data_IF_611443728238
#
_entry.id   IF_611443728238
#
_cell.length_a   1.000
_cell.length_b   1.000
_cell.length_c   1.000
_cell.angle_alpha   90.00
_cell.angle_beta   90.00
_cell.angle_gamma   90.00
#
_symmetry.space_group_name_H-M   'P 1'
#
loop_
_entity.id
_entity.type
_entity.pdbx_description
1 polymer ?
#
# COMPACT_ATOMS: atom_id res chain seq x y z
N UNK A 1 -6.61 37.92 13.82
CA UNK A 1 -5.90 37.12 14.59
C UNK A 1 -6.84 35.33 14.42
N UNK A 2 -8.39 35.32 14.50
CA UNK A 2 -8.78 33.96 14.72
C UNK A 2 -9.23 34.02 12.98
N UNK A 3 -9.06 34.86 12.23
CA UNK A 3 -9.71 34.45 11.06
C UNK A 3 -8.38 34.24 10.56
N UNK A 4 -7.14 34.70 10.57
CA UNK A 4 -5.93 34.24 10.27
C UNK A 4 -5.42 33.05 10.60
N UNK A 5 -5.62 32.43 12.14
CA UNK A 5 -5.42 31.30 12.23
C UNK A 5 -6.52 29.99 11.35
N UNK A 6 -7.45 30.57 11.01
CA UNK A 6 -8.67 29.52 10.14
C UNK A 6 -8.40 29.77 8.68
N UNK A 7 -8.09 30.97 8.22
CA UNK A 7 -7.31 30.34 6.75
C UNK A 7 -6.11 30.11 6.65
N UNK A 8 -5.19 29.44 7.58
CA UNK A 8 -3.86 28.99 7.91
C UNK A 8 -4.48 27.69 7.85
N UNK A 9 -5.25 26.50 8.53
CA UNK A 9 -6.01 25.74 8.54
C UNK A 9 -6.75 25.23 7.46
N UNK A 10 -7.32 26.37 6.85
CA UNK A 10 -7.90 25.92 5.63
C UNK A 10 -6.45 25.73 4.51
N UNK A 11 -5.88 26.87 4.26
CA UNK A 11 -4.85 26.49 2.92
C UNK A 11 -3.91 25.44 3.42
N UNK A 12 -3.82 24.98 4.83
CA UNK A 12 -2.89 23.12 5.07
C UNK A 12 -4.05 22.53 4.86
N UNK A 13 -5.33 22.09 4.72
CA UNK A 13 -6.05 21.05 4.47
C UNK A 13 -6.18 21.14 2.90
N UNK A 14 -5.83 21.83 1.89
CA UNK A 14 -5.81 22.54 0.55
C UNK A 14 -4.87 22.14 0.07
N UNK A 15 -3.62 22.26 0.69
CA UNK A 15 -2.45 22.57 -0.01
C UNK A 15 -2.20 20.62 0.05
N UNK A 16 -2.46 19.70 0.99
CA UNK A 16 -2.56 18.46 1.50
C UNK A 16 -3.30 17.55 0.64
N UNK A 17 -4.38 17.74 0.43
CA UNK A 17 -5.16 16.87 -0.56
C UNK A 17 -4.67 17.52 -2.02
N UNK A 18 -4.04 18.75 -2.50
CA UNK A 18 -3.75 18.86 -3.50
C UNK A 18 -2.43 18.71 -3.85
N UNK A 19 -1.88 18.33 -2.50
CA UNK A 19 -0.37 16.89 -3.01
C UNK A 19 -0.93 15.71 -3.11
N UNK A 20 -1.75 15.08 -2.54
CA UNK A 20 -2.13 13.86 -2.44
C UNK A 20 -2.92 14.25 -4.02
N UNK A 21 -3.75 14.57 -4.57
CA UNK A 21 -4.13 14.00 -5.96
C UNK A 21 -3.15 14.64 -6.72
N UNK A 22 -1.85 15.40 -6.89
CA UNK A 22 -0.45 15.24 -7.95
C UNK A 22 0.19 14.18 -7.49
N UNK A 23 0.27 13.46 -6.36
CA UNK A 23 1.24 12.15 -6.08
C UNK A 23 0.15 10.98 -6.70
N UNK A 24 -1.04 11.10 -7.13
CA UNK A 24 -1.79 10.27 -7.52
C UNK A 24 -1.56 10.67 -8.88
N UNK A 25 -2.13 11.35 -9.96
CA UNK A 25 -1.46 11.82 -11.01
C UNK A 25 -0.62 11.39 -11.66
N UNK A 26 0.83 11.09 -10.62
CA UNK A 26 2.00 11.19 -11.19
C UNK A 26 1.83 9.58 -11.40
N UNK A 27 1.38 9.16 -9.86
CA UNK A 27 1.37 7.64 -10.23
C UNK A 27 0.75 7.06 -11.78
N UNK A 28 -0.38 7.69 -11.79
CA UNK A 28 -1.34 7.40 -13.54
C UNK A 28 0.00 7.33 -14.51
N UNK A 29 0.63 8.65 -14.22
CA UNK A 29 1.12 9.21 -15.70
C UNK A 29 2.53 8.07 -15.39
N UNK A 30 3.20 7.44 -14.70
CA UNK A 30 4.57 6.64 -14.90
C UNK A 30 3.85 5.21 -14.56
N UNK A 31 2.97 4.78 -14.49
CA UNK A 31 2.13 3.54 -14.70
C UNK A 31 1.88 3.39 -16.49
N UNK A 32 1.66 4.47 -16.79
CA UNK A 32 1.28 4.60 -18.40
C UNK A 32 2.69 4.38 -18.94
N UNK A 33 3.86 5.34 -18.58
CA UNK A 33 5.02 5.28 -19.04
C UNK A 33 5.87 4.37 -19.27
N UNK A 34 5.43 3.87 -17.82
CA UNK A 34 5.98 2.06 -17.93
C UNK A 34 5.47 1.15 -18.36
N UNK A 35 4.80 1.13 -19.90
CA UNK A 35 4.11 0.17 -20.32
C UNK A 35 2.78 -0.86 -19.09
N UNK A 36 2.13 0.22 -18.56
CA UNK A 36 1.17 -0.82 -17.57
C UNK A 36 1.81 -1.43 -16.66
N UNK A 37 2.28 -2.94 -17.22
CA UNK A 37 2.73 -3.76 -15.90
C UNK A 37 4.16 -3.21 -15.71
N UNK A 38 5.39 -3.03 -16.18
CA UNK A 38 6.67 -2.87 -15.89
C UNK A 38 6.52 -1.11 -15.10
N UNK A 39 5.43 -0.35 -15.26
CA UNK A 39 5.74 0.37 -14.56
C UNK A 39 4.19 1.03 -13.29
N UNK A 40 3.76 -0.08 -13.19
CA UNK A 40 2.70 -0.56 -11.71
C UNK A 40 3.16 -0.63 -10.24
N UNK A 41 4.32 -1.33 -10.18
CA UNK A 41 4.98 -1.50 -9.42
C UNK A 41 5.87 -0.74 -9.02
N UNK A 42 7.17 -0.07 -9.66
CA UNK A 42 7.99 0.69 -9.54
C UNK A 42 7.33 2.33 -9.24
N UNK A 43 5.96 2.40 -9.62
CA UNK A 43 5.13 3.84 -9.25
C UNK A 43 4.75 3.78 -8.25
N UNK A 44 4.15 2.14 -7.89
CA UNK A 44 3.60 2.27 -6.46
C UNK A 44 4.70 2.56 -5.37
N UNK A 45 5.34 2.36 -5.20
CA UNK A 45 6.45 1.99 -4.31
C UNK A 45 6.96 3.67 -4.50
N UNK A 46 7.44 4.56 -5.69
CA UNK A 46 7.61 5.67 -5.21
C UNK A 46 6.49 6.43 -4.69
N UNK A 47 5.17 5.97 -5.00
CA UNK A 47 3.41 6.84 -3.98
C UNK A 47 4.04 6.28 -2.86
N UNK A 48 4.60 5.31 -2.10
CA UNK A 48 4.65 5.11 -1.17
C UNK A 48 5.56 5.81 -0.43
N UNK A 49 6.86 5.83 -1.30
CA UNK A 49 7.76 6.45 -0.76
C UNK A 49 7.79 8.12 -0.23
N UNK A 50 7.12 8.35 -1.20
CA UNK A 50 6.78 9.94 -1.55
C UNK A 50 5.65 10.55 -0.54
N UNK A 51 4.73 9.41 0.22
CA UNK A 51 3.79 9.69 1.34
C UNK A 51 4.14 9.55 2.31
N UNK A 52 5.34 8.76 2.54
CA UNK A 52 5.97 8.52 3.99
C UNK A 52 6.78 10.07 4.14
N UNK A 53 8.05 10.23 3.03
CA UNK A 53 8.42 11.72 2.94
C UNK A 53 7.19 12.77 3.38
N UNK A 54 6.25 12.95 3.15
CA UNK A 54 5.34 13.77 3.33
C UNK A 54 4.79 13.51 4.58
N UNK A 55 4.37 12.43 5.19
CA UNK A 55 3.82 12.38 6.73
C UNK A 55 5.18 12.58 7.96
N UNK A 56 6.49 12.63 7.17
CA UNK A 56 7.44 13.02 8.04
C UNK A 56 7.83 14.49 8.18
N UNK A 57 7.15 15.38 7.00
CA UNK A 57 6.84 16.59 7.21
C UNK A 57 8.15 17.02 6.22
N UNK A 58 8.67 16.25 5.50
CA UNK A 58 9.70 16.80 4.84
C UNK A 58 9.03 17.51 3.78
N UNK A 59 9.72 19.15 3.54
CA UNK A 59 9.56 20.28 2.58
C UNK A 59 10.35 19.71 1.23
N UNK A 60 10.42 18.55 0.82
CA UNK A 60 11.04 18.11 -0.66
C UNK A 60 10.18 18.22 -1.76
N UNK A 61 10.61 18.35 -2.93
CA UNK A 61 9.65 19.07 -4.22
C UNK A 61 9.03 17.51 -4.74
N UNK A 62 7.52 17.19 -4.55
CA UNK A 62 7.06 15.95 -4.75
C UNK A 62 7.46 14.74 -5.79
N UNK A 63 7.27 16.14 -7.11
CA UNK A 63 7.83 15.56 -8.43
C UNK A 63 9.47 15.00 -8.82
N UNK A 64 10.14 15.59 -8.08
CA UNK A 64 11.45 15.37 -7.91
C UNK A 64 11.77 14.18 -7.26
N UNK A 65 11.34 13.61 -6.07
CA UNK A 65 11.23 12.92 -5.32
C UNK A 65 10.68 11.85 -5.93
N UNK A 66 9.71 11.46 -6.55
CA UNK A 66 8.61 10.76 -6.68
C UNK A 66 9.51 10.13 -8.27
N UNK A 67 10.58 10.99 -9.38
CA UNK A 67 11.17 10.61 -9.85
C UNK A 67 12.21 9.43 -9.45
N UNK A 68 13.40 10.26 -8.93
CA UNK A 68 14.19 9.84 -7.70
C UNK A 68 13.77 8.17 -8.07
N UNK A 69 13.41 7.90 -7.35
CA UNK A 69 12.30 6.62 -6.65
C UNK A 69 12.14 5.85 -7.60
N UNK A 70 11.47 6.40 -8.63
CA UNK A 70 10.51 5.13 -10.01
C UNK A 70 12.18 4.88 -10.67
N UNK A 71 13.00 5.76 -10.69
CA UNK A 71 14.48 5.30 -11.27
C UNK A 71 15.10 4.52 -10.50
N UNK A 72 15.13 4.96 -9.38
CA UNK A 72 16.10 4.13 -8.22
C UNK A 72 15.31 2.67 -8.03
N UNK A 73 13.97 2.28 -7.89
CA UNK A 73 12.93 1.09 -7.20
C UNK A 73 12.82 0.37 -8.60
N UNK A 74 13.86 0.63 -10.14
CA UNK A 74 12.53 0.38 -11.00
C UNK A 74 12.93 -1.08 -11.38
N UNK A 75 14.34 -1.65 -11.27
CA UNK A 75 14.66 -3.00 -11.59
C UNK A 75 14.28 -3.86 -9.91
N UNK A 76 14.16 -3.69 -8.79
CA UNK A 76 13.82 -4.00 -7.40
C UNK A 76 12.58 -4.59 -7.55
N UNK A 77 11.60 -3.45 -8.23
CA UNK A 77 10.29 -3.22 -8.10
C UNK A 77 9.41 -4.39 -9.11
N UNK A 78 10.44 -4.39 -10.10
CA UNK A 78 9.46 -5.04 -11.03
C UNK A 78 10.35 -6.63 -11.01
N UNK A 79 11.00 -7.04 -10.15
CA UNK A 79 11.69 -8.32 -9.94
C UNK A 79 10.41 -8.97 -8.75
N UNK A 80 10.55 -7.95 -7.53
CA UNK A 80 9.38 -8.26 -6.66
C UNK A 80 7.81 -8.39 -7.34
N UNK A 81 7.17 -7.78 -7.99
CA UNK A 81 6.36 -7.11 -8.42
C UNK A 81 5.60 -8.63 -9.54
N UNK A 82 6.98 -9.44 -10.43
CA UNK A 82 6.68 -10.42 -10.88
C UNK A 82 6.52 -11.55 -10.26
N UNK A 83 7.31 -11.60 -8.88
CA UNK A 83 7.30 -12.63 -8.29
C UNK A 83 5.37 -12.60 -7.48
N UNK A 84 4.92 -11.59 -6.73
CA UNK A 84 4.11 -11.14 -6.93
C UNK A 84 3.15 -11.54 -7.38
N UNK A 85 3.04 -11.27 -8.88
CA UNK A 85 1.69 -11.27 -10.03
C UNK A 85 1.88 -13.35 -10.34
N UNK A 86 3.25 -13.92 -10.17
CA UNK A 86 3.15 -15.18 -10.21
C UNK A 86 2.27 -16.09 -9.06
N UNK A 87 2.63 -15.53 -7.67
CA UNK A 87 1.67 -16.27 -6.60
C UNK A 87 0.18 -15.77 -7.12
N UNK A 88 -0.35 -14.55 -6.90
CA UNK A 88 -1.29 -14.55 -7.39
C UNK A 88 -2.13 -14.88 -8.60
N UNK A 89 -1.42 -15.47 -9.41
CA UNK A 89 -1.44 -15.90 -10.65
C UNK A 89 -2.04 -17.49 -10.18
N UNK A 90 -1.32 -17.93 -9.74
CA UNK A 90 -1.51 -19.48 -8.92
C UNK A 90 -2.74 -19.88 -7.82
N UNK A 91 -2.91 -18.81 -6.94
CA UNK A 91 -4.09 -18.39 -6.50
C UNK A 91 -5.07 -18.53 -7.25
N UNK A 92 -5.35 -17.25 -8.15
CA UNK A 92 -6.39 -17.27 -9.15
C UNK A 92 -7.03 -18.98 -9.68
N UNK A 93 -5.50 -19.58 -9.69
CA UNK A 93 -5.67 -20.77 -11.00
C UNK A 93 -5.92 -21.53 -9.99
N UNK A 94 -5.84 -22.11 -8.76
CA UNK A 94 -6.66 -22.87 -7.48
C UNK A 94 -7.45 -22.84 -7.58
N UNK A 95 -8.12 -21.43 -6.90
CA UNK A 95 -9.39 -21.09 -6.82
C UNK A 95 -10.35 -21.73 -8.04
N UNK A 96 -10.34 -21.15 -9.23
CA UNK A 96 -11.24 -21.54 -10.14
C UNK A 96 -11.28 -23.02 -10.45
N UNK A 97 -10.13 -23.50 -10.55
CA UNK A 97 -10.06 -24.83 -10.61
C UNK A 97 -11.51 -26.05 -9.55
N UNK A 98 -11.00 -24.99 -8.26
CA UNK A 98 -11.61 -25.88 -6.69
C UNK A 98 -13.46 -25.55 -7.16
N UNK A 99 -13.73 -24.09 -8.02
CA UNK A 99 -15.12 -24.22 -8.35
C UNK A 99 -15.32 -25.17 -9.28
N UNK A 100 -14.46 -25.46 -10.01
CA UNK A 100 -14.76 -26.57 -11.60
C UNK A 100 -15.23 -28.26 -11.10
N UNK A 101 -14.61 -27.92 -10.09
CA UNK A 101 -14.55 -29.79 -9.52
C UNK A 101 -15.82 -30.23 -8.86
N UNK A 102 -16.22 -31.24 -8.99
CA UNK A 102 -17.90 -31.95 -8.85
C UNK A 102 -16.78 -32.49 -7.30
N UNK A 103 -16.10 -32.83 -7.53
CA UNK A 103 -15.78 -33.78 -6.11
C UNK A 103 -15.70 -32.88 -4.81
N UNK A 104 -16.97 -32.80 -3.82
CA UNK A 104 -17.39 -32.29 -2.88
C UNK A 104 -16.28 -31.80 -1.80
N UNK A 105 -15.70 -32.68 -1.38
CA UNK A 105 -14.41 -32.68 -0.54
C UNK A 105 -13.30 -31.48 -1.13
N UNK A 106 -13.31 -31.72 -2.29
CA UNK A 106 -12.24 -30.38 -3.20
C UNK A 106 -13.05 -29.26 -3.26
N UNK A 107 -14.42 -29.68 -3.52
CA UNK A 107 -15.10 -28.04 -3.29
C UNK A 107 -15.20 -27.04 -1.87
N UNK A 108 -15.04 -28.23 -0.98
CA UNK A 108 -14.89 -27.30 0.31
C UNK A 108 -13.41 -26.76 0.47
N UNK A 109 -12.50 -27.27 -0.09
CA UNK A 109 -11.11 -26.53 -0.32
C UNK A 109 -10.75 -25.08 -0.33
N UNK A 110 -11.95 -24.43 -0.90
CA UNK A 110 -12.38 -23.39 -2.03
C UNK A 110 -12.52 -22.47 -0.76
N UNK A 111 -12.92 -22.63 0.43
CA UNK A 111 -13.30 -21.66 1.54
C UNK A 111 -11.80 -21.06 1.95
N UNK A 112 -11.07 -22.19 2.37
CA UNK A 112 -9.70 -21.68 3.13
C UNK A 112 -8.73 -21.49 2.09
N UNK A 113 -9.07 -21.33 0.90
CA UNK A 113 -8.01 -20.72 -0.40
C UNK A 113 -8.72 -19.41 -0.84
N UNK A 114 -9.58 -19.15 -0.26
CA UNK A 114 -10.37 -17.88 -0.37
C UNK A 114 -9.36 -17.00 0.61
N UNK A 115 -9.48 -17.69 2.11
CA UNK A 115 -9.03 -16.89 3.25
C UNK A 115 -7.91 -16.66 2.87
N UNK A 116 -6.87 -17.55 2.26
CA UNK A 116 -5.40 -17.78 2.32
C UNK A 116 -5.35 -16.85 1.50
N UNK A 117 -5.88 -16.10 0.24
CA UNK A 117 -5.64 -15.18 -0.83
C UNK A 117 -6.08 -13.94 -0.13
N UNK A 118 -6.87 -13.80 0.92
CA UNK A 118 -7.29 -12.85 1.57
C UNK A 118 -6.03 -12.31 2.32
N UNK A 119 -5.43 -13.03 3.23
CA UNK A 119 -3.89 -13.20 3.50
C UNK A 119 -3.14 -12.59 3.20
N UNK A 120 -2.80 -13.52 1.46
CA UNK A 120 -1.67 -12.73 1.05
C UNK A 120 -1.94 -11.07 0.48
N UNK A 121 -3.12 -10.93 0.36
CA UNK A 121 -3.92 -9.45 0.14
C UNK A 121 -3.08 -8.51 1.34
N UNK A 122 -3.02 -8.86 2.11
CA UNK A 122 -3.18 -8.19 3.31
C UNK A 122 -1.26 -7.92 3.47
N UNK A 123 -0.72 -9.35 3.35
CA UNK A 123 0.84 -9.49 3.47
C UNK A 123 1.35 -8.60 2.52
N UNK A 124 0.99 -8.25 1.13
CA UNK A 124 1.15 -7.77 0.15
C UNK A 124 1.08 -5.66 0.25
N UNK A 125 0.31 -5.76 1.48
CA UNK A 125 -0.48 -4.17 1.63
C UNK A 125 0.92 -3.95 2.67
N UNK A 126 1.25 -4.98 3.71
CA UNK A 126 2.46 -4.71 4.66
C UNK A 126 3.72 -4.42 3.91
N UNK A 127 4.13 -5.53 2.55
CA UNK A 127 5.29 -5.21 2.02
C UNK A 127 5.77 -4.32 1.55
N UNK A 128 4.82 -3.88 0.73
CA UNK A 128 5.32 -2.25 0.35
C UNK A 128 5.20 -1.13 1.63
N UNK A 129 4.53 -1.09 2.58
CA UNK A 129 4.48 -0.35 3.42
C UNK A 129 6.07 -0.61 4.13
N UNK A 130 6.30 -1.71 4.04
CA UNK A 130 7.55 -2.39 5.02
C UNK A 130 8.65 -1.86 3.96
N UNK A 131 8.53 -1.94 2.80
CA UNK A 131 9.54 -2.22 1.81
C UNK A 131 10.12 -0.33 2.43
N UNK A 132 9.23 0.25 2.27
CA UNK A 132 9.27 2.04 2.21
C UNK A 132 9.73 2.46 3.52
N UNK A 133 9.86 1.46 4.87
CA UNK A 133 10.14 2.16 6.25
C UNK A 133 11.29 1.44 6.47
N UNK A 134 11.42 -0.05 6.37
CA UNK A 134 12.70 -0.88 6.39
C UNK A 134 13.31 -0.77 4.73
N UNK A 135 14.88 -0.32 4.87
CA UNK A 135 15.70 -0.46 3.83
C UNK A 135 16.23 -1.99 3.65
N UNK A 136 15.62 -3.09 3.30
CA UNK A 136 16.02 -4.35 4.05
C UNK A 136 16.11 -5.30 2.38
N UNK A 137 16.74 -6.43 2.73
CA UNK A 137 16.38 -7.57 1.65
C UNK A 137 15.21 -7.81 1.00
N UNK A 138 14.74 -8.74 0.22
CA UNK A 138 13.54 -9.33 0.03
C UNK A 138 12.91 -10.29 0.49
N UNK A 139 14.18 -11.00 1.29
CA UNK A 139 13.57 -12.16 1.33
C UNK A 139 13.25 -12.03 3.27
N UNK A 140 14.36 -11.21 3.97
CA UNK A 140 13.67 -11.08 5.06
C UNK A 140 11.95 -9.50 4.95
N UNK A 141 12.17 -8.94 4.21
CA UNK A 141 11.12 -8.11 4.37
C UNK A 141 10.06 -9.04 4.32
N UNK A 142 9.83 -10.00 3.23
CA UNK A 142 9.24 -10.83 3.07
C UNK A 142 8.35 -11.30 4.32
N UNK A 143 9.49 -12.02 4.99
CA UNK A 143 9.28 -12.74 6.01
C UNK A 143 8.55 -11.63 7.66
N UNK A 144 9.15 -10.42 7.57
CA UNK A 144 9.22 -8.88 8.32
C UNK A 144 7.32 -8.10 7.43
N UNK A 145 7.08 -8.73 6.56
CA UNK A 145 5.43 -7.65 6.59
C UNK A 145 4.74 -9.32 6.98
N UNK A 146 4.86 -10.36 6.60
CA UNK A 146 4.32 -11.60 7.26
C UNK A 146 4.07 -11.81 8.72
N UNK A 147 5.50 -11.49 9.60
CA UNK A 147 5.59 -11.99 10.69
C UNK A 147 4.56 -10.35 11.62
N UNK A 148 4.64 -9.05 11.19
CA UNK A 148 4.07 -7.94 11.49
C UNK A 148 2.70 -8.08 11.09
N UNK A 149 1.90 -8.68 10.25
CA UNK A 149 0.65 -9.03 9.87
C UNK A 149 -0.22 -9.71 10.69
N UNK A 150 0.98 -10.88 11.39
CA UNK A 150 0.15 -11.22 12.09
C UNK A 150 0.19 -11.13 13.83
N UNK A 151 1.12 -10.61 14.14
CA UNK A 151 1.55 -10.09 15.45
C UNK A 151 0.96 -8.89 15.87
N UNK A 152 0.28 -7.96 14.60
CA UNK A 152 -0.64 -7.17 14.88
C UNK A 152 -2.34 -6.90 14.17
N UNK A 153 -3.26 -7.61 14.87
CA UNK A 153 -4.20 -7.88 13.78
C UNK A 153 -5.28 -6.14 14.30
N UNK A 154 -5.01 -5.15 15.26
CA UNK A 154 -6.02 -3.95 15.22
C UNK A 154 -5.59 -2.83 13.87
N UNK A 155 -3.80 -2.95 13.53
CA UNK A 155 -3.41 -2.82 12.08
C UNK A 155 -3.96 -3.31 10.94
N UNK A 156 -4.43 -4.51 10.98
CA UNK A 156 -5.09 -5.31 9.73
C UNK A 156 -6.48 -4.84 9.42
N UNK A 157 -7.45 -4.39 10.69
CA UNK A 157 -8.67 -3.64 10.70
C UNK A 157 -8.66 -2.49 10.14
N UNK A 158 -7.74 -1.60 10.60
CA UNK A 158 -7.58 -0.64 9.90
C UNK A 158 -7.26 -0.28 8.56
N UNK A 159 -6.52 -1.22 7.95
CA UNK A 159 -6.18 -1.13 6.46
C UNK A 159 -7.34 -1.99 5.92
N UNK A 160 -8.09 -2.66 6.40
CA UNK A 160 -9.39 -3.68 5.67
C UNK A 160 -10.50 -2.45 5.56
N UNK A 161 -11.01 -1.84 6.44
CA UNK A 161 -11.97 -1.20 7.02
C UNK A 161 -11.45 0.27 6.51
N UNK A 162 -10.36 1.25 6.69
CA UNK A 162 -10.00 1.89 5.68
C UNK A 162 -10.20 1.66 4.30
N UNK A 163 -9.37 0.89 4.12
CA UNK A 163 -9.83 0.34 2.35
C UNK A 163 -10.97 0.71 1.79
N UNK A 164 -11.96 -0.36 2.26
CA UNK A 164 -12.92 -0.25 2.21
C UNK A 164 -14.27 0.82 2.37
N UNK A 165 -13.86 1.69 3.53
CA UNK A 165 -14.61 2.89 3.50
C UNK A 165 -13.92 3.99 2.29
N UNK A 166 -12.61 3.94 2.14
CA UNK A 166 -11.82 4.63 0.71
C UNK A 166 -12.45 4.06 -0.50
N UNK A 167 -13.01 2.91 -0.94
CA UNK A 167 -13.54 2.34 -1.84
C UNK A 167 -15.02 2.52 -2.06
N UNK A 168 -15.52 2.69 -0.78
CA UNK A 168 -17.25 3.29 -1.36
C UNK A 168 -17.24 4.84 -1.33
N UNK A 169 -16.53 5.67 -0.88
CA UNK A 169 -16.10 6.83 -0.99
C UNK A 169 -15.97 7.18 -2.51
N UNK A 170 -15.04 6.19 -3.61
CA UNK A 170 -15.10 6.27 -4.65
C UNK A 170 -16.13 6.33 -5.99
N UNK A 171 -16.65 5.39 -5.22
CA UNK A 171 -18.37 4.02 -5.91
C UNK A 171 -19.27 5.55 -6.13
N UNK A 172 -19.41 6.11 -4.88
CA UNK A 172 -20.54 7.56 -4.54
C UNK A 172 -19.99 8.79 -5.24
N UNK A 173 -18.68 8.94 -5.06
CA UNK A 173 -17.83 10.22 -5.69
C UNK A 173 -16.99 10.06 -7.17
N UNK A 174 -17.14 9.97 -8.04
CA UNK A 174 -16.63 9.78 -9.27
C UNK A 174 -15.26 10.09 -9.57
N UNK A 175 -15.46 11.52 -9.32
CA UNK A 175 -14.14 12.27 -8.97
C UNK A 175 -12.99 11.93 -8.05
N UNK A 176 -12.91 11.81 -6.99
CA UNK A 176 -12.19 10.95 -6.21
C UNK A 176 -11.14 10.01 -6.72
N UNK A 177 -12.25 9.18 -7.12
CA UNK A 177 -11.94 7.92 -8.13
C UNK A 177 -10.60 8.40 -8.93
N UNK A 178 -10.92 9.54 -9.57
CA UNK A 178 -9.81 9.67 -10.49
C UNK A 178 -8.62 10.43 -9.62
N UNK A 179 -8.84 11.38 -9.02
CA UNK A 179 -7.61 12.05 -8.46
C UNK A 179 -7.29 11.83 -7.40
N UNK A 180 -7.39 10.21 -6.55
CA UNK A 180 -7.16 10.35 -5.14
C UNK A 180 -7.42 8.35 -4.95
N UNK A 181 -7.58 8.17 -6.07
CA UNK A 181 -7.33 6.11 -5.86
C UNK A 181 -6.47 5.41 -5.79
N UNK A 182 -5.30 5.54 -6.10
CA UNK A 182 -4.13 5.03 -5.42
C UNK A 182 -3.70 5.67 -4.18
N UNK A 183 -3.63 7.13 -3.73
CA UNK A 183 -2.79 8.15 -2.87
C UNK A 183 -3.64 7.66 -1.51
N UNK A 184 -4.96 7.36 -1.62
CA UNK A 184 -5.36 7.66 -0.61
C UNK A 184 -5.79 5.99 0.13
N UNK A 185 -5.45 4.92 -0.68
CA UNK A 185 -5.23 3.69 -0.39
C UNK A 185 -3.58 3.68 -0.07
N UNK A 186 -3.00 4.01 -0.44
CA UNK A 186 -1.65 4.26 -0.05
C UNK A 186 -1.81 4.84 1.62
N UNK A 187 -2.16 5.72 1.51
CA UNK A 187 -2.11 6.52 2.60
C UNK A 187 -3.12 5.83 3.86
N UNK A 188 -3.68 5.44 3.99
CA UNK A 188 -4.37 4.39 4.72
C UNK A 188 -3.53 3.33 5.21
N UNK A 189 -2.97 3.00 4.31
CA UNK A 189 -1.85 1.07 4.39
C UNK A 189 -0.67 1.36 5.12
N UNK A 190 -0.07 2.71 4.57
CA UNK A 190 0.94 3.47 5.06
C UNK A 190 1.05 3.69 6.44
N UNK A 191 -0.21 4.91 7.07
CA UNK A 191 -0.67 5.08 8.31
C UNK A 191 -0.46 4.20 9.24
N UNK A 192 -1.76 3.22 9.12
CA UNK A 192 -1.97 1.61 9.69
C UNK A 192 -0.46 0.59 9.42
N UNK A 193 0.51 0.68 8.80
CA UNK A 193 1.45 0.14 9.12
C UNK A 193 2.16 0.76 9.85
N UNK A 194 2.55 1.82 9.54
CA UNK A 194 3.01 2.92 10.74
C UNK A 194 2.59 2.92 12.42
N UNK A 195 2.01 2.96 12.59
CA UNK A 195 1.39 2.30 13.75
C UNK A 195 1.62 0.87 14.06
N UNK A 196 1.37 0.12 13.38
CA UNK A 196 2.18 -1.55 13.77
C UNK A 196 3.66 -1.42 13.86
N UNK A 197 4.58 -0.70 13.37
CA UNK A 197 6.19 -0.54 13.57
C UNK A 197 6.18 0.24 14.88
N UNK A 198 5.41 1.14 15.24
CA UNK A 198 6.19 1.63 16.46
C UNK A 198 5.58 1.27 17.11
N UNK A 199 4.47 0.43 17.49
CA UNK A 199 4.24 -0.66 18.53
C UNK A 199 4.91 -1.55 18.56
N UNK A 200 5.96 -2.35 17.48
CA UNK A 200 6.69 -3.38 17.92
C UNK A 200 8.00 -2.98 18.03
N UNK A 201 8.25 -1.09 17.61
CA UNK A 201 9.92 -0.78 18.07
C UNK A 201 9.83 -0.51 19.62
N UNK A 202 8.85 0.15 20.19
CA UNK A 202 8.43 0.43 21.46
C UNK A 202 8.72 -0.75 22.24
N UNK A 203 8.56 -2.03 22.07
CA UNK A 203 8.27 -3.44 22.29
C UNK A 203 9.39 -3.80 22.45
N UNK A 204 10.86 -3.52 21.62
CA UNK A 204 11.97 -4.01 21.68
C UNK A 204 13.17 -2.85 22.18
N UNK A 205 12.56 -2.10 22.23
CA UNK A 205 13.10 -0.90 23.56
C UNK A 205 12.74 -1.07 24.92
N UNK A 206 12.09 -1.58 25.33
CA UNK A 206 11.53 -2.13 26.71
C UNK A 206 12.36 -3.36 27.09
N UNK A 207 12.81 -4.62 26.07
CA UNK A 207 13.10 -5.45 26.62
C UNK A 207 14.80 -5.76 26.85
N UNK A 208 15.49 -3.86 26.13
CA UNK A 208 16.49 -3.61 26.09
C UNK A 208 17.08 -2.86 27.31
N UNK A 209 16.29 -2.82 28.20
CA UNK A 209 16.14 -2.26 29.12
C UNK A 209 16.31 -3.24 30.43
#
# INVERSE_FOLDING_TARGET
>A
MQLDAFSGIIYQFCTWFARLAYINLLWIFFTIVGLFIFGFFPATIAMFATLRQFLNKSNSPVCKTFWDYYKKEFVFSNKLGLVLVIISFLFYLNITFLQTVDIRVLQLLYYPMIMLSLLFVLSVCYLFACYVHFNQNIGILFKNAVLIMFYNPLPNLFIIFGSAAVYYAMVFIPGISFFYSGSLIALVILSSATFAFNKVERKQKHIEI
#
